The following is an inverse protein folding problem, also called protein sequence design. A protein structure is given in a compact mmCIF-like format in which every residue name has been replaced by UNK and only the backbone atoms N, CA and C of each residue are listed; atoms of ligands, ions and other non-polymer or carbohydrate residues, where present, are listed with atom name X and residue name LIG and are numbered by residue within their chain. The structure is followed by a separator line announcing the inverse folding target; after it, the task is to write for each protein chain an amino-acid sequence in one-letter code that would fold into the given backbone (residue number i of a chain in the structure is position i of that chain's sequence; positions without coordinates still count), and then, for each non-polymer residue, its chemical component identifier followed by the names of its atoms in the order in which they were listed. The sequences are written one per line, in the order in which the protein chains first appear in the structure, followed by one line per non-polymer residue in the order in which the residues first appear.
data_IF_282463200336
#
_entry.id   IF_282463200336
#
_cell.length_a   1.000
_cell.length_b   1.000
_cell.length_c   1.000
_cell.angle_alpha   90.00
_cell.angle_beta   90.00
_cell.angle_gamma   90.00
#
_symmetry.space_group_name_H-M   'P 1'
#
loop_
_entity.id
_entity.type
_entity.pdbx_description
1 polymer ?
#
# COMPACT_ATOMS: atom_id res chain seq x y z
N UNK A 1 -13.54 11.07 2.39
CA UNK A 1 -13.81 9.85 3.79
C UNK A 1 -15.61 9.80 3.52
N UNK A 2 -15.52 8.51 2.68
CA UNK A 2 -17.27 8.11 2.70
C UNK A 2 -18.12 8.10 3.89
N UNK A 3 -18.53 9.32 4.00
CA UNK A 3 -19.69 9.06 4.85
C UNK A 3 -21.31 8.36 4.81
N UNK A 4 -21.42 6.64 5.15
CA UNK A 4 -22.45 6.21 5.06
C UNK A 4 -24.03 6.99 4.56
N UNK A 5 -23.98 8.21 5.92
CA UNK A 5 -24.90 9.08 5.60
C UNK A 5 -25.24 10.49 5.11
N UNK A 6 -24.60 10.51 4.31
CA UNK A 6 -24.50 12.10 3.58
C UNK A 6 -25.21 11.93 2.22
N UNK A 7 -26.58 11.63 1.82
CA UNK A 7 -27.20 11.93 0.76
C UNK A 7 -26.64 12.93 -0.44
N UNK A 8 -25.52 13.81 -0.26
CA UNK A 8 -25.02 14.70 -0.92
C UNK A 8 -23.73 14.43 -1.65
N UNK A 9 -23.38 13.22 -0.89
CA UNK A 9 -21.71 12.59 -1.50
C UNK A 9 -21.14 12.75 -2.94
N UNK A 10 -20.54 12.82 -3.33
CA UNK A 10 -20.38 12.72 -4.72
C UNK A 10 -20.20 11.36 -4.84
N UNK A 11 -20.26 10.69 -4.62
CA UNK A 11 -20.22 9.17 -4.59
C UNK A 11 -21.90 8.86 -4.89
N UNK A 12 -22.66 8.99 -3.61
CA UNK A 12 -24.06 9.07 -4.10
C UNK A 12 -25.05 9.75 -5.11
N UNK A 13 -24.36 10.52 -5.65
CA UNK A 13 -24.65 11.79 -6.60
C UNK A 13 -24.60 10.83 -8.35
N UNK A 14 -23.40 10.14 -8.35
CA UNK A 14 -22.87 9.41 -9.42
C UNK A 14 -23.86 8.12 -9.57
N UNK A 15 -24.16 7.17 -8.18
CA UNK A 15 -25.14 6.21 -7.84
C UNK A 15 -26.03 6.50 -8.33
N UNK A 16 -26.88 7.94 -7.60
CA UNK A 16 -28.56 7.82 -8.71
C UNK A 16 -28.39 8.17 -9.49
N UNK A 17 -27.23 9.00 -10.80
CA UNK A 17 -27.49 9.07 -11.77
C UNK A 17 -27.23 7.64 -12.46
N UNK A 18 -26.65 6.97 -12.38
CA UNK A 18 -26.18 5.51 -12.54
C UNK A 18 -27.46 4.80 -13.17
N UNK A 19 -28.56 4.93 -11.28
CA UNK A 19 -29.58 4.20 -11.30
C UNK A 19 -30.65 4.52 -12.26
N UNK A 20 -30.99 6.02 -11.98
CA UNK A 20 -32.10 6.87 -12.92
C UNK A 20 -32.35 6.76 -14.06
N UNK A 21 -30.76 6.48 -15.12
CA UNK A 21 -30.47 7.60 -16.12
C UNK A 21 -29.76 8.93 -16.47
N UNK A 22 -28.99 9.50 -17.64
CA UNK A 22 -28.64 10.30 -17.60
C UNK A 22 -29.58 11.45 -18.49
N UNK A 23 -30.11 12.19 -17.75
CA UNK A 23 -30.86 13.38 -17.76
C UNK A 23 -32.16 12.81 -17.79
N UNK A 24 -33.10 13.48 -18.35
CA UNK A 24 -34.48 13.11 -18.23
C UNK A 24 -35.45 12.43 -19.25
N UNK A 25 -34.21 11.84 -20.51
CA UNK A 25 -35.02 11.22 -21.31
C UNK A 25 -35.20 9.63 -21.36
N UNK A 26 -36.40 9.33 -21.39
CA UNK A 26 -36.68 7.72 -21.94
C UNK A 26 -35.92 7.05 -22.32
N UNK A 27 -35.22 7.54 -22.81
CA UNK A 27 -34.28 6.26 -23.59
C UNK A 27 -32.87 6.40 -23.19
N UNK A 28 -32.68 6.99 -21.97
CA UNK A 28 -31.36 7.03 -21.03
C UNK A 28 -31.01 5.76 -20.49
N UNK A 29 -30.20 4.92 -20.64
CA UNK A 29 -29.62 3.68 -19.89
C UNK A 29 -29.49 3.71 -18.79
N UNK A 30 -30.46 2.96 -17.84
CA UNK A 30 -30.52 2.71 -16.42
C UNK A 30 -29.45 1.61 -15.87
N UNK A 31 -29.37 1.65 -14.68
CA UNK A 31 -28.26 0.57 -14.27
C UNK A 31 -28.51 -0.16 -13.06
N UNK A 32 -28.51 -1.39 -12.65
CA UNK A 32 -28.49 -1.86 -11.19
C UNK A 32 -27.15 -1.54 -10.75
N UNK A 33 -26.96 -0.72 -9.99
CA UNK A 33 -25.46 -0.40 -9.12
C UNK A 33 -25.31 -1.18 -7.80
N UNK A 34 -24.31 -1.78 -7.83
CA UNK A 34 -23.60 -2.54 -6.21
C UNK A 34 -22.38 -1.57 -5.94
N UNK A 35 -22.58 -1.46 -4.31
CA UNK A 35 -21.43 -0.45 -3.91
C UNK A 35 -20.44 -1.47 -3.09
N UNK A 36 -19.34 -1.66 -3.75
CA UNK A 36 -18.33 -2.81 -3.37
C UNK A 36 -17.05 -2.08 -2.39
N UNK A 37 -16.90 -2.73 -1.38
CA UNK A 37 -15.15 -2.13 -0.65
C UNK A 37 -14.28 -3.54 -0.77
N UNK A 38 -13.43 -3.15 -2.08
CA UNK A 38 -12.56 -4.45 -2.48
C UNK A 38 -11.21 -4.18 -1.67
N UNK A 39 -10.70 -5.18 -1.17
CA UNK A 39 -9.02 -4.76 -0.56
C UNK A 39 -8.18 -5.73 -1.62
N UNK A 40 -7.28 -5.22 -2.31
CA UNK A 40 -6.01 -5.98 -3.12
C UNK A 40 -5.39 -6.99 -2.54
N UNK A 41 -5.28 -7.05 -1.43
CA UNK A 41 -4.49 -7.99 -0.89
C UNK A 41 -5.67 -9.51 -1.07
N UNK A 42 -6.99 -9.49 -0.79
CA UNK A 42 -7.72 -10.92 -1.17
C UNK A 42 -7.62 -11.01 -2.48
N UNK A 43 -7.26 -10.64 -3.57
CA UNK A 43 -6.92 -11.15 -4.85
C UNK A 43 -5.52 -10.98 -5.32
N UNK A 44 -4.59 -11.69 -4.83
CA UNK A 44 -3.38 -12.11 -4.81
C UNK A 44 -2.22 -10.81 -4.86
N UNK A 45 -2.78 -9.81 -4.20
CA UNK A 45 -1.72 -8.28 -4.18
C UNK A 45 -1.18 -8.59 -3.01
N UNK A 46 0.19 -8.14 -2.94
CA UNK A 46 0.95 -8.12 -1.83
C UNK A 46 1.18 -6.53 -0.66
N UNK A 47 -0.82 -6.36 -0.65
CA UNK A 47 -0.67 -4.88 -0.26
C UNK A 47 -2.50 -4.78 0.69
N UNK A 48 -2.23 -4.30 1.51
CA UNK A 48 -3.10 -3.79 1.85
C UNK A 48 -4.10 -2.51 1.83
N UNK A 49 -4.55 -2.44 0.77
CA UNK A 49 -5.13 -1.57 -0.22
C UNK A 49 -6.71 -1.42 -0.45
N UNK A 50 -7.26 -1.09 0.92
CA UNK A 50 -9.06 -1.14 0.67
C UNK A 50 -9.44 0.18 -0.37
N UNK A 51 -10.70 -0.02 -1.80
CA UNK A 51 -10.92 0.87 -2.52
C UNK A 51 -12.07 0.73 -2.56
N UNK A 52 -13.24 1.68 -2.68
CA UNK A 52 -14.48 1.58 -3.35
C UNK A 52 -14.73 1.79 -4.41
N UNK A 53 -15.53 0.61 -4.88
CA UNK A 53 -16.25 0.98 -6.53
C UNK A 53 -17.19 0.41 -6.51
N UNK A 54 -18.54 1.44 -7.50
CA UNK A 54 -19.67 1.46 -8.17
C UNK A 54 -19.17 0.30 -9.34
N UNK A 55 -20.08 -0.46 -8.96
CA UNK A 55 -20.63 -1.63 -9.93
C UNK A 55 -21.95 -1.51 -11.07
N UNK A 56 -21.87 -0.98 -12.14
CA UNK A 56 -23.74 -0.83 -12.54
C UNK A 56 -23.57 -2.07 -13.93
N UNK A 57 -24.25 -2.67 -13.65
CA UNK A 57 -25.12 -3.53 -14.68
C UNK A 57 -26.00 -2.88 -15.24
N UNK A 58 -26.22 -2.53 -16.94
CA UNK A 58 -26.88 -1.97 -17.42
C UNK A 58 -28.98 -3.08 -17.27
N UNK A 59 -29.46 -2.41 -16.83
CA UNK A 59 -30.73 -3.15 -16.45
C UNK A 59 -31.05 -4.10 -17.47
N UNK A 60 -31.17 -4.04 -18.58
CA UNK A 60 -32.01 -4.58 -19.58
C UNK A 60 -30.79 -6.21 -19.66
N UNK A 61 -29.71 -5.87 -19.35
CA UNK A 61 -28.41 -7.20 -19.11
C UNK A 61 -28.95 -7.79 -18.34
N UNK A 62 -29.28 -6.78 -16.79
CA UNK A 62 -29.14 -7.52 -15.55
C UNK A 62 -30.96 -8.33 -15.36
N UNK A 63 -31.73 -7.87 -16.11
CA UNK A 63 -33.06 -8.73 -16.29
C UNK A 63 -32.99 -10.19 -17.08
N UNK A 64 -32.34 -9.88 -18.02
CA UNK A 64 -31.63 -11.22 -18.38
C UNK A 64 -31.21 -12.37 -18.09
N UNK A 65 -30.03 -11.77 -17.11
CA UNK A 65 -29.15 -11.97 -16.52
C UNK A 65 -29.65 -12.88 -14.83
N UNK A 66 -30.76 -12.70 -14.67
CA UNK A 66 -31.51 -12.49 -13.09
C UNK A 66 -30.48 -11.78 -12.56
N UNK A 67 -29.31 -10.75 -12.44
CA UNK A 67 -28.49 -10.09 -11.69
C UNK A 67 -29.78 -9.05 -11.06
N UNK A 68 -29.39 -9.36 -9.23
CA UNK A 68 -29.47 -7.93 -8.43
C UNK A 68 -28.08 -7.47 -7.52
N UNK A 69 -28.61 -6.03 -7.46
CA UNK A 69 -27.76 -5.09 -6.49
C UNK A 69 -28.58 -5.53 -4.97
N UNK A 70 -27.63 -5.91 -3.72
CA UNK A 70 -27.89 -5.04 -2.41
C UNK A 70 -28.19 -3.94 -2.18
N UNK A 71 -28.40 -3.21 -1.48
CA UNK A 71 -28.70 -2.01 -0.42
C UNK A 71 -27.44 -1.39 0.00
N UNK A 72 -26.92 -2.82 0.09
CA UNK A 72 -25.44 -2.81 1.26
C UNK A 72 -24.27 -2.03 0.93
N UNK A 73 -23.59 -1.64 1.38
CA UNK A 73 -22.11 -1.92 0.70
C UNK A 73 -21.26 -3.32 1.42
N UNK A 74 -20.93 -4.11 -0.26
CA UNK A 74 -20.70 -5.25 0.11
C UNK A 74 -18.77 -5.48 0.33
N UNK A 75 -18.24 -5.89 1.29
CA UNK A 75 -17.26 -6.17 1.35
C UNK A 75 -16.12 -7.31 0.76
N UNK A 76 -15.10 -7.26 0.71
CA UNK A 76 -14.73 -8.47 0.00
C UNK A 76 -14.55 -9.69 1.02
N UNK A 77 -13.74 -8.51 2.26
CA UNK A 77 -13.74 -10.08 3.41
C UNK A 77 -14.89 -10.42 3.56
N UNK A 78 -16.32 -10.03 3.54
CA UNK A 78 -17.04 -11.01 3.96
C UNK A 78 -17.03 -12.32 3.36
N UNK A 79 -16.77 -12.62 2.26
CA UNK A 79 -16.30 -14.15 1.56
C UNK A 79 -15.61 -15.13 2.68
N UNK A 80 -14.71 -14.35 3.86
CA UNK A 80 -14.09 -15.03 4.60
C UNK A 80 -14.90 -15.69 5.75
N UNK A 81 -15.90 -14.50 5.80
CA UNK A 81 -16.94 -14.85 6.89
C UNK A 81 -17.97 -16.18 6.77
N UNK A 82 -17.82 -16.58 5.68
CA UNK A 82 -18.53 -17.64 5.11
C UNK A 82 -19.63 -17.07 4.22
N UNK A 83 -20.00 -15.42 4.30
CA UNK A 83 -21.20 -15.03 3.40
C UNK A 83 -21.15 -15.62 2.03
N UNK A 84 -22.17 -15.99 1.40
CA UNK A 84 -22.27 -16.06 0.04
C UNK A 84 -22.59 -14.63 -0.53
N UNK A 85 -21.33 -14.34 -1.28
CA UNK A 85 -21.83 -13.10 -1.78
C UNK A 85 -22.73 -11.96 -2.75
N UNK A 86 -22.94 -10.77 -2.94
CA UNK A 86 -23.87 -10.68 -3.76
C UNK A 86 -23.14 -10.83 -5.39
N UNK A 87 -24.30 -11.49 -5.73
CA UNK A 87 -23.28 -11.96 -7.42
C UNK A 87 -22.84 -11.01 -8.40
N UNK A 88 -22.91 -9.40 -7.76
CA UNK A 88 -21.64 -9.00 -8.69
C UNK A 88 -20.49 -8.54 -7.85
N UNK A 89 -20.66 -9.20 -6.74
CA UNK A 89 -19.13 -9.08 -6.24
C UNK A 89 -17.97 -10.06 -6.78
N UNK A 90 -16.82 -9.63 -7.22
CA UNK A 90 -15.82 -10.81 -7.16
C UNK A 90 -15.31 -11.07 -6.81
N UNK A 91 -15.21 -12.38 -6.22
CA UNK A 91 -14.56 -13.70 -5.28
C UNK A 91 -13.13 -13.17 -5.13
N UNK A 92 -12.70 -13.33 -3.95
CA UNK A 92 -11.25 -13.48 -3.34
C UNK A 92 -10.20 -14.54 -4.13
N UNK A 93 -9.17 -14.27 -4.49
CA UNK A 93 -8.67 -15.35 -5.49
C UNK A 93 -7.96 -15.90 -4.57
N UNK A 94 -7.71 -15.58 -3.32
CA UNK A 94 -6.42 -16.53 -2.17
C UNK A 94 -7.83 -16.53 -0.63
N UNK A 95 -6.99 -17.59 -0.18
CA UNK A 95 -8.12 -17.63 1.07
C UNK A 95 -7.02 -16.64 2.07
N UNK A 96 -7.71 -15.75 3.23
CA UNK A 96 -7.45 -15.53 4.07
C UNK A 96 -5.83 -15.73 4.76
N UNK A 97 -5.60 -16.82 5.11
CA UNK A 97 -4.10 -17.42 5.24
C UNK A 97 -2.82 -17.39 4.29
N UNK A 98 -3.71 -17.36 2.94
CA UNK A 98 -2.74 -16.88 1.83
C UNK A 98 -2.20 -15.48 1.11
N UNK A 99 -2.53 -14.36 2.03
CA UNK A 99 -2.41 -13.41 1.92
C UNK A 99 -1.04 -13.00 2.37
N UNK A 100 -0.40 -12.31 1.00
CA UNK A 100 1.13 -12.04 0.43
C UNK A 100 1.64 -10.97 1.96
N UNK A 101 2.31 -11.32 2.18
CA UNK A 101 3.12 -10.30 2.82
C UNK A 101 4.03 -9.29 1.93
N UNK A 102 4.84 -8.70 2.73
CA UNK A 102 6.09 -7.61 1.80
C UNK A 102 7.31 -8.59 1.73
N UNK A 103 7.54 -9.77 2.42
CA UNK A 103 8.46 -10.55 1.87
C UNK A 103 8.69 -11.54 0.65
N UNK A 104 7.08 -11.87 0.54
CA UNK A 104 7.05 -12.93 -0.99
C UNK A 104 6.99 -12.32 -1.75
N UNK A 105 6.56 -10.66 -1.97
CA UNK A 105 6.91 -9.73 -3.13
C UNK A 105 8.80 -9.11 -3.10
N UNK A 106 9.39 -9.21 -2.37
CA UNK A 106 10.72 -8.31 -2.19
C UNK A 106 11.58 -9.09 -1.77
N UNK A 107 11.32 -10.05 -1.10
CA UNK A 107 12.38 -10.53 -0.13
C UNK A 107 13.52 -11.27 -1.35
N UNK A 108 13.25 -11.49 -2.50
CA UNK A 108 14.76 -12.19 -3.59
C UNK A 108 14.85 -10.97 -3.58
N UNK A 109 15.59 -9.89 -3.21
CA UNK A 109 16.39 -8.39 -3.70
C UNK A 109 17.35 -8.44 -2.94
N UNK A 110 16.79 -8.65 -1.01
CA UNK A 110 17.70 -8.19 0.06
C UNK A 110 17.92 -9.36 0.57
N UNK A 111 17.69 -10.40 0.20
CA UNK A 111 17.89 -11.83 0.77
C UNK A 111 17.96 -13.47 0.52
N UNK A 112 19.63 -13.13 -0.20
CA UNK A 112 20.03 -14.27 -1.32
C UNK A 112 19.78 -15.82 -0.73
N UNK A 113 18.96 -16.18 0.54
CA UNK A 113 18.60 -17.45 0.77
C UNK A 113 17.26 -17.47 0.44
N UNK A 114 16.02 -16.37 -0.15
CA UNK A 114 14.97 -16.48 -0.09
C UNK A 114 14.80 -17.03 -1.49
N UNK A 115 14.06 -18.56 -1.52
CA UNK A 115 13.63 -19.09 -2.72
C UNK A 115 11.87 -19.29 -2.51
N UNK A 116 11.15 -18.07 -2.50
CA UNK A 116 10.19 -18.26 -2.35
C UNK A 116 9.53 -17.65 -4.03
N UNK A 117 9.78 -17.87 -5.19
CA UNK A 117 9.34 -16.96 -5.74
C UNK A 117 7.94 -17.10 -6.51
N UNK A 118 7.04 -17.78 -5.74
CA UNK A 118 6.01 -17.89 -6.12
C UNK A 118 5.01 -17.01 -6.78
N UNK A 119 5.26 -15.64 -6.21
CA UNK A 119 4.05 -14.56 -6.33
C UNK A 119 5.21 -13.85 -7.77
N UNK A 120 6.61 -14.33 -7.80
CA UNK A 120 7.16 -13.72 -8.79
C UNK A 120 6.53 -14.47 -10.31
N UNK A 121 6.66 -15.37 -9.83
CA UNK A 121 5.85 -16.72 -11.24
C UNK A 121 4.64 -16.14 -11.55
N UNK A 122 3.68 -15.42 -10.40
CA UNK A 122 2.29 -15.28 -10.73
C UNK A 122 2.66 -14.01 -11.65
N UNK A 123 3.59 -12.73 -11.16
CA UNK A 123 3.68 -11.54 -11.47
C UNK A 123 4.05 -11.47 -12.94
N UNK A 124 5.17 -12.08 -13.07
CA UNK A 124 6.22 -12.03 -14.61
C UNK A 124 5.37 -12.79 -15.27
N UNK A 125 4.28 -14.05 -15.55
CA UNK A 125 3.78 -14.76 -16.28
C UNK A 125 3.41 -14.06 -17.65
N UNK A 126 3.64 -14.92 -18.67
CA UNK A 126 4.20 -14.14 -19.72
C UNK A 126 2.52 -13.28 -20.11
N UNK A 127 2.09 -12.53 -20.08
CA UNK A 127 1.19 -11.88 -20.57
C UNK A 127 0.76 -11.29 -22.09
N UNK A 128 -0.66 -10.94 -22.63
CA UNK A 128 -0.21 -10.68 -23.64
C UNK A 128 0.11 -9.12 -24.15
N UNK A 129 0.64 -8.28 -23.34
CA UNK A 129 1.31 -7.09 -22.98
C UNK A 129 3.11 -7.55 -23.14
N UNK A 130 3.51 -8.65 -23.03
CA UNK A 130 4.71 -8.91 -23.54
C UNK A 130 5.58 -8.97 -24.67
N UNK A 131 4.55 -8.45 -26.15
CA UNK A 131 4.81 -8.48 -27.13
C UNK A 131 4.91 -7.09 -27.53
N UNK A 132 4.68 -6.16 -26.58
CA UNK A 132 4.91 -4.90 -26.86
C UNK A 132 6.21 -4.27 -26.67
N UNK A 133 6.42 -4.84 -25.11
CA UNK A 133 7.66 -4.19 -24.33
C UNK A 133 9.22 -5.34 -25.01
N UNK A 134 9.82 -4.63 -25.84
CA UNK A 134 11.04 -5.38 -25.97
C UNK A 134 12.37 -4.96 -24.58
N UNK A 135 12.48 -6.04 -23.53
CA UNK A 135 13.25 -5.46 -22.57
C UNK A 135 14.55 -6.09 -23.06
N UNK A 136 15.69 -5.28 -22.54
CA UNK A 136 17.22 -6.40 -22.52
C UNK A 136 17.32 -6.97 -20.98
N UNK A 137 17.66 -7.90 -20.73
CA UNK A 137 17.49 -8.57 -19.80
C UNK A 137 18.22 -8.97 -18.55
N UNK A 138 19.11 -7.52 -18.42
CA UNK A 138 20.23 -7.88 -17.71
C UNK A 138 20.05 -6.93 -16.46
N UNK A 139 19.49 -5.78 -16.14
CA UNK A 139 18.98 -5.12 -15.18
C UNK A 139 17.47 -4.46 -14.55
N UNK A 140 17.10 -4.95 -13.21
CA UNK A 140 15.84 -4.96 -12.85
C UNK A 140 15.45 -3.35 -13.13
N UNK A 141 15.00 -3.00 -13.72
CA UNK A 141 13.99 -1.91 -14.15
C UNK A 141 13.45 -1.07 -13.13
N UNK A 142 14.21 0.58 -12.83
CA UNK A 142 13.20 1.44 -11.93
C UNK A 142 13.36 0.54 -9.88
N UNK A 143 15.02 0.26 -9.87
CA UNK A 143 15.27 -0.62 -8.96
C UNK A 143 17.02 0.02 -8.39
N UNK A 144 16.42 1.81 -8.41
CA UNK A 144 17.96 2.66 -8.02
C UNK A 144 17.65 2.51 -6.45
N UNK A 145 19.01 2.58 -5.81
CA UNK A 145 19.25 2.73 -4.80
C UNK A 145 19.49 3.62 -4.11
N UNK A 146 18.39 4.16 -3.14
CA UNK A 146 18.40 5.98 -3.06
C UNK A 146 20.01 5.78 -1.94
N UNK A 147 20.95 6.89 -2.17
CA UNK A 147 22.03 7.10 -0.97
C UNK A 147 21.60 7.87 0.33
N UNK A 148 21.28 7.45 1.23
CA UNK A 148 21.18 8.56 2.51
C UNK A 148 22.58 9.11 3.00
N UNK A 149 22.59 9.72 3.81
CA UNK A 149 23.28 9.90 4.78
C UNK A 149 23.30 8.96 5.93
N UNK A 150 24.46 9.45 6.80
CA UNK A 150 24.67 8.32 8.08
C UNK A 150 23.68 8.70 8.98
N UNK A 151 23.30 9.78 9.06
CA UNK A 151 22.68 9.99 10.28
C UNK A 151 21.13 9.55 9.74
N UNK A 152 20.84 9.62 8.27
CA UNK A 152 19.46 9.14 7.98
C UNK A 152 19.30 7.56 8.20
N UNK A 153 20.46 7.09 7.87
CA UNK A 153 20.45 5.51 7.90
C UNK A 153 20.42 5.32 9.65
N UNK A 154 20.93 5.98 10.29
CA UNK A 154 20.98 5.53 11.85
C UNK A 154 19.79 5.74 12.15
N UNK A 155 18.89 6.78 11.79
CA UNK A 155 17.85 7.19 12.52
C UNK A 155 16.60 6.17 11.45
N UNK A 156 16.56 5.19 10.08
CA UNK A 156 16.15 4.24 9.86
C UNK A 156 16.30 2.98 10.72
N UNK A 157 17.04 3.10 11.48
CA UNK A 157 17.52 1.26 11.93
C UNK A 157 16.88 1.82 13.23
N UNK A 158 16.79 3.10 13.81
CA UNK A 158 15.89 3.65 14.85
C UNK A 158 14.23 3.68 15.15
N UNK A 159 13.94 3.43 13.73
CA UNK A 159 12.47 3.49 13.69
C UNK A 159 12.33 1.81 13.12
N UNK A 160 13.05 1.18 12.55
CA UNK A 160 13.20 -0.08 12.73
C UNK A 160 12.81 -1.03 13.92
N UNK A 161 13.75 -0.57 14.89
CA UNK A 161 14.02 -0.90 16.15
C UNK A 161 12.77 -1.01 16.74
N UNK A 162 12.06 0.61 16.82
CA UNK A 162 11.14 1.11 17.63
C UNK A 162 9.57 -0.13 17.08
N UNK A 163 9.85 -0.09 15.86
CA UNK A 163 8.95 -1.26 15.19
C UNK A 163 8.67 -2.42 15.66
N UNK A 164 9.81 -3.13 16.06
CA UNK A 164 10.30 -4.01 16.57
C UNK A 164 9.48 -4.47 18.54
N UNK A 165 10.48 -3.04 18.80
CA UNK A 165 9.56 -3.17 20.28
C UNK A 165 8.29 -2.54 20.12
N UNK A 166 7.32 -2.22 19.50
CA UNK A 166 6.10 -1.49 19.94
C UNK A 166 5.91 -0.51 20.31
N UNK A 167 7.47 0.37 19.95
CA UNK A 167 7.80 1.76 20.41
C UNK A 167 7.05 2.75 19.50
N UNK A 168 6.02 3.96 20.04
CA UNK A 168 6.09 4.57 19.03
C UNK A 168 6.80 5.47 18.63
N UNK A 169 6.48 5.87 17.37
CA UNK A 169 7.25 7.20 16.48
C UNK A 169 7.60 8.49 17.34
N UNK A 170 5.97 8.57 17.63
CA UNK A 170 6.10 9.94 18.67
C UNK A 170 7.26 10.54 19.23
N UNK A 171 7.87 9.32 19.74
CA UNK A 171 8.95 9.94 20.83
C UNK A 171 9.97 10.90 19.99
N UNK A 172 10.07 10.98 18.61
CA UNK A 172 11.00 11.77 17.93
C UNK A 172 10.48 13.17 17.94
N UNK A 173 9.34 13.47 17.85
CA UNK A 173 8.63 14.84 18.16
C UNK A 173 8.57 15.46 19.41
N UNK A 174 8.67 14.57 20.69
CA UNK A 174 8.72 14.62 21.86
C UNK A 174 10.04 15.32 22.10
N UNK A 175 11.16 14.53 21.55
CA UNK A 175 12.78 14.72 21.40
C UNK A 175 12.69 16.01 20.73
N UNK A 176 12.16 16.63 19.84
CA UNK A 176 12.32 17.34 19.03
C UNK A 176 11.83 18.87 20.00
N UNK A 177 11.03 18.25 20.68
CA UNK A 177 10.25 19.61 21.99
C UNK A 177 11.39 20.09 22.62
N UNK A 178 12.02 19.06 23.50
CA UNK A 178 13.02 19.19 24.42
C UNK A 178 14.59 19.87 23.67
N UNK A 179 14.81 19.44 22.33
CA UNK A 179 15.99 20.28 21.66
C UNK A 179 15.66 21.25 21.88
N UNK A 180 14.25 21.78 21.65
CA UNK A 180 14.06 23.46 21.24
C UNK A 180 13.95 24.40 22.91
N UNK A 181 13.34 23.68 23.90
CA UNK A 181 12.93 23.87 25.42
C UNK A 181 13.69 23.45 26.29
N UNK A 182 14.26 22.70 26.33
CA UNK A 182 15.23 21.76 27.49
C UNK A 182 14.12 21.60 28.76
N UNK A 183 13.29 21.80 28.24
CA UNK A 183 12.23 20.82 29.70
C UNK A 183 11.78 20.22 30.13
N UNK A 184 12.81 19.63 30.87
CA UNK A 184 12.31 18.50 31.46
C UNK A 184 11.15 17.41 32.05
N UNK A 185 9.88 17.70 31.27
CA UNK A 185 8.72 17.09 30.99
C UNK A 185 9.08 16.85 29.47
N UNK A 186 9.59 17.20 28.63
CA UNK A 186 9.98 16.18 27.53
C UNK A 186 10.92 15.34 27.90
N UNK A 187 11.91 15.27 28.60
CA UNK A 187 12.87 14.27 28.60
C UNK A 187 11.94 13.05 29.42
N UNK A 188 11.39 13.43 30.19
CA UNK A 188 10.83 12.59 31.66
C UNK A 188 9.62 11.54 30.18
N UNK A 189 8.96 12.12 29.22
CA UNK A 189 8.37 11.75 28.76
C UNK A 189 8.71 10.62 27.44
N UNK A 190 10.06 11.06 27.22
CA UNK A 190 10.73 10.23 26.30
C UNK A 190 11.50 8.75 27.34
N UNK A 191 11.71 9.31 28.54
CA UNK A 191 12.37 7.77 29.35
C UNK A 191 11.20 7.07 29.67
N UNK A 192 10.21 7.69 30.28
CA UNK A 192 8.34 6.75 29.95
C UNK A 192 8.51 5.85 28.64
N UNK A 193 8.47 6.72 27.03
CA UNK A 193 8.08 5.64 26.16
C UNK A 193 9.16 4.90 26.18
N UNK A 194 10.38 5.14 26.39
CA UNK A 194 11.37 4.15 26.27
C UNK A 194 11.56 2.72 27.32
N UNK A 195 11.22 2.92 28.26
CA UNK A 195 10.90 2.12 29.83
C UNK A 195 11.30 0.70 29.23
N UNK A 196 10.55 0.12 28.65
CA UNK A 196 10.38 -1.12 28.45
C UNK A 196 11.29 -1.78 26.93
N UNK A 197 12.21 -0.27 26.32
CA UNK A 197 13.13 -0.85 25.34
C UNK A 197 14.26 -1.73 25.95
N UNK A 198 14.48 -2.65 25.27
CA UNK A 198 15.22 -3.76 25.19
C UNK A 198 16.56 -3.38 24.54
N UNK A 199 17.75 -3.00 25.68
CA UNK A 199 19.14 -2.93 25.48
C UNK A 199 19.83 -4.33 25.69
N UNK A 200 21.05 -4.48 24.58
CA UNK A 200 21.48 -3.82 23.68
C UNK A 200 20.54 -3.12 22.28
N UNK A 201 20.10 -2.27 21.99
CA UNK A 201 19.44 -1.59 20.69
C UNK A 201 19.90 -1.85 19.72
N UNK A 202 19.57 -3.35 18.93
CA UNK A 202 19.92 -3.71 17.76
C UNK A 202 19.35 -3.08 16.61
N UNK A 203 19.79 -3.53 15.24
CA UNK A 203 18.70 -2.98 14.07
C UNK A 203 18.99 -4.46 13.15
N UNK A 204 17.63 -4.41 12.41
CA UNK A 204 17.89 -5.91 11.58
C UNK A 204 18.81 -5.86 10.62
N UNK A 205 19.31 -5.66 10.59
CA UNK A 205 21.12 -5.09 9.93
C UNK A 205 22.17 -5.87 10.21
N UNK A 206 22.07 -5.80 12.11
CA UNK A 206 22.95 -6.22 12.91
C UNK A 206 23.74 -5.15 13.28
N UNK A 207 23.14 -3.96 13.50
CA UNK A 207 23.87 -2.78 14.07
C UNK A 207 23.56 -2.33 14.98
N UNK A 208 24.34 -2.05 15.63
CA UNK A 208 24.44 -1.48 17.36
C UNK A 208 23.65 -0.16 17.21
N UNK A 209 22.73 0.35 18.04
CA UNK A 209 22.04 1.61 17.88
C UNK A 209 22.22 1.88 19.33
N UNK A 210 22.32 1.27 20.48
CA UNK A 210 22.36 2.20 21.53
C UNK A 210 23.30 0.25 22.65
N UNK A 211 24.15 0.73 23.55
CA UNK A 211 24.59 -0.36 24.30
C UNK A 211 23.39 -0.15 25.44
N UNK A 212 23.27 0.82 25.93
CA UNK A 212 22.25 0.99 27.12
C UNK A 212 21.42 2.29 27.03
N UNK A 213 20.65 2.24 27.82
CA UNK A 213 19.96 2.99 28.03
C UNK A 213 19.72 4.33 27.83
N UNK A 214 21.00 4.98 28.26
CA UNK A 214 21.08 6.19 28.40
C UNK A 214 21.79 6.54 26.92
N UNK A 215 22.49 5.76 26.34
CA UNK A 215 22.86 5.63 24.97
C UNK A 215 21.38 5.66 23.92
N UNK A 216 20.40 5.21 24.49
CA UNK A 216 19.57 5.25 23.72
C UNK A 216 18.62 6.44 23.50
N UNK A 217 18.47 7.06 24.87
CA UNK A 217 17.65 8.34 24.78
C UNK A 217 18.82 9.26 24.25
N UNK A 218 19.83 9.37 24.51
CA UNK A 218 21.00 10.59 23.34
C UNK A 218 20.98 10.47 22.09
N UNK A 219 20.74 9.01 21.45
CA UNK A 219 20.01 9.04 20.25
C UNK A 219 19.18 9.31 19.84
N UNK A 220 18.09 8.87 20.62
CA UNK A 220 16.82 9.66 20.46
C UNK A 220 16.77 11.47 19.84
N UNK A 221 17.46 11.77 20.59
CA UNK A 221 17.97 13.28 20.97
C UNK A 221 18.41 13.40 20.13
N UNK A 222 19.71 13.27 19.33
CA UNK A 222 20.27 13.49 18.39
C UNK A 222 19.52 13.27 17.38
N UNK A 223 19.18 12.49 16.75
CA UNK A 223 18.13 12.07 15.61
C UNK A 223 16.67 12.38 15.98
N UNK A 224 16.51 13.53 16.61
CA UNK A 224 14.84 13.96 16.92
C UNK A 224 14.59 14.84 15.52
N UNK A 225 13.44 14.36 14.96
CA UNK A 225 12.85 14.95 14.05
C UNK A 225 11.31 15.15 14.05
N UNK A 226 10.73 15.87 12.98
CA UNK A 226 9.41 15.84 12.76
C UNK A 226 8.85 15.27 12.12
N UNK A 227 9.26 14.56 11.61
CA UNK A 227 8.73 13.50 10.02
C UNK A 227 8.48 12.23 11.17
N UNK A 228 7.57 11.97 12.09
CA UNK A 228 6.85 11.10 12.84
C UNK A 228 5.84 10.30 11.65
N UNK A 229 5.56 10.31 10.60
CA UNK A 229 4.95 9.49 9.62
C UNK A 229 5.73 8.59 8.93
N UNK A 230 7.17 8.56 9.26
CA UNK A 230 7.77 7.57 8.43
C UNK A 230 8.09 6.26 9.30
N UNK A 231 7.89 5.02 8.57
CA UNK A 231 7.54 3.72 9.01
C UNK A 231 7.86 2.83 8.84
N UNK A 232 8.85 1.84 9.09
CA UNK A 232 9.55 0.86 8.22
C UNK A 232 8.36 -0.74 8.08
N UNK A 233 8.19 -1.07 6.85
CA UNK A 233 7.40 -2.35 6.86
C UNK A 233 7.94 -3.30 7.50
N UNK A 234 7.09 -4.28 8.21
CA UNK A 234 7.14 -5.55 8.59
C UNK A 234 7.05 -6.85 6.85
N UNK A 235 8.01 -7.18 7.22
CA UNK A 235 8.59 -8.40 6.27
C UNK A 235 7.24 -9.50 6.30
N UNK A 236 6.93 -10.03 7.49
CA UNK A 236 5.89 -10.72 7.31
C UNK A 236 4.15 -10.37 7.33
N UNK A 237 4.13 -8.98 6.95
CA UNK A 237 2.63 -8.34 7.02
C UNK A 237 2.82 -8.13 5.69
N UNK A 238 1.11 -7.94 4.80
CA UNK A 238 0.88 -7.44 3.61
C UNK A 238 1.50 -5.66 3.46
N UNK A 239 1.91 -5.23 2.70
CA UNK A 239 2.31 -3.72 2.52
C UNK A 239 1.21 -2.73 2.40
N UNK A 240 1.58 -1.93 3.26
CA UNK A 240 0.14 -1.05 3.57
C UNK A 240 -0.11 -0.34 2.60
N UNK A 241 -0.79 0.71 2.24
CA UNK A 241 -1.39 1.28 0.92
C UNK A 241 0.37 2.56 0.56
N UNK A 242 0.45 2.07 -0.55
CA UNK A 242 2.02 2.48 -1.58
C UNK A 242 1.15 3.78 -1.52
N UNK A 243 2.22 5.00 -1.49
CA UNK A 243 1.79 6.18 -1.45
C UNK A 243 2.51 7.15 -2.71
N UNK A 244 2.45 8.19 -3.46
CA UNK A 244 3.17 8.37 -4.30
C UNK A 244 4.33 9.55 -3.71
N UNK A 245 5.16 9.20 -2.47
CA UNK A 245 6.06 9.91 -1.66
C UNK A 245 6.94 8.68 -1.29
N UNK A 246 8.22 8.76 -1.58
CA UNK A 246 8.67 7.83 -1.42
C UNK A 246 9.16 7.47 0.17
N UNK A 247 9.36 8.84 0.78
CA UNK A 247 10.24 9.13 2.16
C UNK A 247 9.42 8.75 3.27
N UNK A 248 7.89 8.48 3.23
CA UNK A 248 7.18 7.55 4.06
C UNK A 248 7.12 6.26 4.60
N UNK A 249 7.95 5.77 3.64
CA UNK A 249 7.97 4.06 3.89
C UNK A 249 9.54 3.83 4.13
N UNK A 250 10.37 3.08 5.01
CA UNK A 250 11.45 2.39 5.47
C UNK A 250 11.16 0.88 5.08
N UNK A 251 12.09 0.28 4.14
CA UNK A 251 12.75 -0.90 4.00
C UNK A 251 12.67 -1.84 5.41
N UNK A 252 11.90 -3.67 5.47
CA UNK A 252 11.80 -3.95 5.99
C UNK A 252 13.14 -3.86 7.28
N UNK A 253 14.46 -4.33 6.27
CA UNK A 253 15.70 -4.66 7.00
C UNK A 253 16.85 -3.53 6.32
N UNK A 254 16.53 -3.27 5.78
CA UNK A 254 17.60 -2.26 5.20
C UNK A 254 17.49 -0.62 5.82
N UNK A 255 18.54 -0.52 5.83
CA UNK A 255 18.23 1.01 6.24
C UNK A 255 18.48 2.40 5.12
N UNK A 256 17.37 2.43 4.37
CA UNK A 256 16.98 2.96 3.37
C UNK A 256 15.37 3.16 3.08
N UNK A 257 14.89 4.41 2.14
CA UNK A 257 13.66 4.25 1.94
C UNK A 257 13.40 2.70 0.46
N UNK A 258 12.00 2.62 0.31
CA UNK A 258 11.76 1.44 -0.99
C UNK A 258 12.06 2.21 -2.26
N UNK A 259 12.14 1.62 -3.21
CA UNK A 259 12.72 1.69 -4.32
C UNK A 259 11.07 1.92 -5.41
N UNK A 260 10.93 2.29 -6.45
CA UNK A 260 10.35 2.00 -7.49
C UNK A 260 9.53 0.99 -7.44
N UNK A 261 10.63 0.00 -8.12
CA UNK A 261 10.63 -1.82 -8.19
C UNK A 261 9.95 -2.34 -7.29
N UNK A 262 9.87 -2.44 -5.92
CA UNK A 262 9.37 -2.16 -4.48
C UNK A 262 8.50 -1.83 -4.48
N UNK A 263 8.08 -0.89 -4.67
CA UNK A 263 6.63 -0.07 -4.85
C UNK A 263 5.67 -0.94 -5.52
N UNK A 264 6.43 -0.97 -6.94
CA UNK A 264 5.80 -1.59 -7.82
C UNK A 264 5.15 -3.04 -7.81
N UNK A 265 6.07 -3.73 -7.44
CA UNK A 265 5.87 -4.90 -7.04
C UNK A 265 5.09 -5.43 -6.09
N UNK A 266 4.44 -4.38 -5.45
CA UNK A 266 3.18 -4.36 -4.31
C UNK A 266 2.12 -3.78 -4.46
N UNK A 267 2.05 -2.95 -5.85
CA UNK A 267 1.19 -3.02 -6.85
C UNK A 267 0.71 -3.80 -7.79
N UNK A 268 1.51 -5.24 -8.07
CA UNK A 268 1.53 -6.22 -8.94
C UNK A 268 1.71 -6.10 -10.60
N UNK A 269 2.70 -4.64 -10.38
CA UNK A 269 3.50 -4.82 -11.86
C UNK A 269 4.01 -5.57 -12.20
N UNK A 270 4.74 -6.21 -13.00
CA UNK A 270 5.16 -7.21 -13.26
C UNK A 270 6.66 -6.38 -13.45
N UNK A 271 7.70 -7.21 -13.57
CA UNK A 271 9.19 -6.62 -13.66
C UNK A 271 9.36 -6.28 -14.99
N UNK A 272 8.83 -6.76 -15.65
CA UNK A 272 9.19 -5.99 -17.44
C UNK A 272 8.33 -4.89 -17.34
N UNK A 273 7.16 -4.21 -16.71
CA UNK A 273 6.99 -3.18 -16.62
C UNK A 273 8.33 -2.16 -16.39
N UNK A 274 7.89 -1.08 -17.29
CA UNK A 274 9.03 0.19 -16.45
C UNK A 274 8.32 1.52 -16.56
N UNK A 275 8.55 2.04 -15.59
CA UNK A 275 8.33 3.10 -15.26
C UNK A 275 8.83 4.47 -15.97
N UNK A 276 8.54 5.61 -16.89
CA UNK A 276 9.38 6.20 -17.41
C UNK A 276 8.86 8.01 -17.07
N UNK A 277 10.05 8.71 -16.87
CA UNK A 277 10.28 9.88 -16.36
C UNK A 277 11.32 9.84 -14.98
N UNK A 278 11.53 11.09 -14.25
CA UNK A 278 11.96 10.83 -12.95
C UNK A 278 11.05 10.46 -12.04
N UNK A 279 12.21 9.98 -11.18
CA UNK A 279 11.60 9.05 -9.95
C UNK A 279 10.80 9.82 -8.96
N UNK A 280 11.04 10.90 -8.76
CA UNK A 280 10.86 11.83 -7.94
C UNK A 280 10.79 13.49 -8.53
N UNK A 281 9.55 14.20 -7.73
CA UNK A 281 9.29 15.54 -8.20
C UNK A 281 9.31 16.46 -6.60
N UNK A 282 10.01 17.44 -6.54
CA UNK A 282 10.04 18.26 -5.63
C UNK A 282 9.03 19.72 -5.97
N UNK A 283 8.86 20.48 -4.82
CA UNK A 283 7.94 21.52 -4.88
C UNK A 283 6.79 22.17 -5.83
N UNK A 284 6.83 23.08 -6.24
CA UNK A 284 5.97 23.14 -7.79
C UNK A 284 5.71 22.58 -9.05
N UNK A 285 6.64 21.49 -9.30
CA UNK A 285 6.50 20.76 -10.30
C UNK A 285 6.02 19.75 -9.78
N UNK A 286 5.29 19.27 -8.78
CA UNK A 286 4.64 17.93 -8.52
C UNK A 286 3.33 18.43 -9.34
N UNK A 287 2.69 19.68 -9.41
CA UNK A 287 1.41 19.77 -9.92
C UNK A 287 1.11 19.55 -11.62
N UNK A 288 2.95 19.49 -11.98
CA UNK A 288 3.16 19.58 -13.66
C UNK A 288 3.43 17.77 -13.36
N UNK A 289 4.68 17.36 -12.79
CA UNK A 289 5.26 15.95 -13.02
C UNK A 289 4.32 15.07 -12.88
N UNK A 290 4.42 13.61 -13.37
CA UNK A 290 4.00 12.57 -12.78
C UNK A 290 4.92 11.35 -13.01
N UNK A 291 5.77 12.01 -11.58
CA UNK A 291 6.85 11.19 -11.17
C UNK A 291 6.52 9.46 -10.87
N UNK A 292 7.74 8.64 -11.47
CA UNK A 292 7.34 6.95 -11.03
C UNK A 292 7.16 6.82 -9.69
N UNK A 293 7.08 7.32 -9.09
CA UNK A 293 6.29 6.88 -7.46
C UNK A 293 4.83 7.33 -7.34
N UNK A 294 4.63 8.82 -7.92
CA UNK A 294 3.05 8.78 -7.96
C UNK A 294 2.53 8.06 -8.93
N UNK A 295 3.30 7.83 -10.09
CA UNK A 295 2.40 6.64 -11.40
C UNK A 295 2.19 5.97 -10.70
N UNK A 296 2.98 4.84 -9.84
CA UNK A 296 3.20 3.66 -9.03
C UNK A 296 2.02 4.01 -7.87
N UNK A 297 1.77 4.96 -7.09
CA UNK A 297 0.84 4.94 -6.25
C UNK A 297 -0.56 5.42 -6.45
N UNK A 298 -0.48 5.63 -7.95
CA UNK A 298 -2.10 6.00 -8.49
C UNK A 298 -3.03 5.00 -8.91
N UNK A 299 -1.42 4.11 -8.91
CA UNK A 299 -1.93 3.07 -9.52
C UNK A 299 -3.47 1.84 -9.75
N UNK A 300 -4.12 1.52 -10.17
CA UNK A 300 -5.15 0.06 -9.67
C UNK A 300 -3.92 -1.08 -10.17
N UNK A 301 -3.92 -1.48 -8.78
CA UNK A 301 -3.37 -3.05 -8.87
C UNK A 301 -3.42 -3.78 -10.20
N UNK A 302 -2.30 -4.37 -11.23
CA UNK A 302 -2.57 -4.88 -12.44
C UNK A 302 -3.68 -6.45 -11.85
N UNK A 303 -2.73 -7.09 -11.13
CA UNK A 303 -4.12 -8.35 -10.40
C UNK A 303 -5.40 -8.15 -9.85
N UNK A 304 -5.57 -7.52 -9.58
CA UNK A 304 -7.29 -7.42 -8.72
C UNK A 304 -7.73 -6.37 -9.84
N UNK A 305 -7.32 -5.81 -10.77
CA UNK A 305 -8.08 -5.15 -12.16
C UNK A 305 -8.43 -6.18 -12.85
N UNK A 306 -7.44 -7.40 -13.18
CA UNK A 306 -7.44 -8.53 -14.17
C UNK A 306 -9.01 -8.98 -13.66
N UNK A 307 -9.09 -9.37 -12.31
CA UNK A 307 -9.86 -10.14 -11.60
C UNK A 307 -11.44 -9.28 -11.89
N UNK A 308 -11.71 -8.14 -11.46
CA UNK A 308 -12.66 -7.57 -11.61
C UNK A 308 -13.09 -7.22 -13.22
N UNK A 309 -12.34 -7.44 -14.09
CA UNK A 309 -12.41 -7.60 -15.42
C UNK A 309 -12.92 -8.68 -16.00
N UNK A 310 -12.44 -9.78 -15.39
CA UNK A 310 -13.11 -11.25 -15.91
C UNK A 310 -14.19 -11.37 -14.97
N UNK A 311 -14.14 -11.17 -14.03
CA UNK A 311 -15.92 -11.09 -13.12
C UNK A 311 -16.89 -10.30 -13.57
N UNK A 312 -16.74 -8.87 -14.61
CA UNK A 312 -17.64 -8.34 -15.23
C UNK A 312 -18.14 -8.95 -16.60
N UNK A 313 -16.80 -9.36 -17.32
CA UNK A 313 -17.23 -10.47 -18.61
C UNK A 313 -18.05 -11.59 -18.31
N UNK A 314 -17.67 -12.18 -16.90
CA UNK A 314 -18.36 -13.20 -16.54
C UNK A 314 -19.98 -13.24 -16.36
N UNK A 315 -20.41 -11.69 -15.56
CA UNK A 315 -21.69 -11.25 -15.49
C UNK A 315 -22.47 -11.23 -16.82
N UNK A 316 -21.82 -10.73 -17.69
CA UNK A 316 -22.67 -10.62 -18.90
C UNK A 316 -22.41 -11.36 -20.55
N UNK A 317 -21.88 -12.35 -20.27
CA UNK A 317 -21.55 -13.89 -21.23
C UNK A 317 -23.16 -14.56 -20.79
#
# INVERSE_FOLDING_TARGET
RFNKHNEDSPFQKIKKVLESGVGNSENSPQYIVQELQLNAMHYGVPQHRPRVFLLGIRKDIAEVKSLTATTDIWFSSNFFDGNIGSPLCPIPTIKEKDILSVYDAIGDLYDEENRNLKYLNILNKKSAFKKVIKHKKEELSNHNLRNHSDKIKKRFRLYQYFSEQGISTKVFNIASKYNATSDKVYYHEIEKALVNAKVPALSPDDMVIARDKNELIDTVLELATKKHSQRPLKAIEPSPTVVSIPDDVIHPTLARTMTVREQARFQSFPDYFEFKSKETTGGAMRKVDVPQYTQVGNAVPPLMAKVIAQHIKDLIS
#
